data_IF_225215224972
#
_entry.id   IF_225215224972
#
_cell.length_a   1.000
_cell.length_b   1.000
_cell.length_c   1.000
_cell.angle_alpha   90.00
_cell.angle_beta   90.00
_cell.angle_gamma   90.00
#
_symmetry.space_group_name_H-M   'P 1'
#
loop_
_entity.id
_entity.type
_entity.pdbx_description
1 polymer ?
#
# COMPACT_ATOMS: atom_id res chain seq x y z
N UNK A 1 -2.10 5.36 10.56
CA UNK A 1 -3.37 4.37 10.34
C UNK A 1 -2.79 3.10 10.91
N UNK A 2 -3.57 2.08 11.85
CA UNK A 2 -2.96 1.12 12.16
C UNK A 2 -2.90 -1.09 11.05
N UNK A 3 -2.23 -1.09 10.73
CA UNK A 3 -2.32 -2.65 10.26
C UNK A 3 -3.51 -2.88 9.99
N UNK A 4 -3.92 -2.83 11.43
CA UNK A 4 -5.28 -4.09 12.07
C UNK A 4 -6.51 -3.42 11.09
N UNK A 5 -6.29 -1.73 11.19
CA UNK A 5 -7.34 -1.00 10.64
C UNK A 5 -7.60 -1.06 9.45
N UNK A 6 -6.46 -1.26 8.77
CA UNK A 6 -5.90 -1.50 6.83
C UNK A 6 -6.69 -2.65 6.65
N UNK A 7 -6.63 -3.58 7.37
CA UNK A 7 -7.03 -5.26 6.92
C UNK A 7 -8.77 -5.19 7.14
N UNK A 8 -9.28 -4.41 7.75
CA UNK A 8 -10.50 -4.39 7.76
C UNK A 8 -11.52 -3.51 6.04
N UNK A 9 -10.38 -1.90 6.19
CA UNK A 9 -10.72 -1.67 5.02
C UNK A 9 -10.60 -2.21 3.73
N UNK A 10 -9.63 -3.37 3.64
CA UNK A 10 -9.06 -3.75 2.46
C UNK A 10 -10.13 -5.13 2.39
N UNK A 11 -10.92 -5.31 3.73
CA UNK A 11 -12.32 -6.35 2.86
C UNK A 11 -13.29 -5.49 3.00
N UNK A 12 -13.49 -4.51 2.88
CA UNK A 12 -14.47 -3.65 2.14
C UNK A 12 -14.55 -2.48 1.31
N UNK A 13 -15.38 -3.03 0.00
CA UNK A 13 -15.40 -2.42 -1.45
C UNK A 13 -15.32 -0.90 -1.38
N UNK A 14 -16.31 -0.80 -0.33
CA UNK A 14 -17.09 0.87 0.27
C UNK A 14 -15.83 1.39 0.53
N UNK A 15 -15.09 1.18 1.36
CA UNK A 15 -14.36 2.16 2.30
C UNK A 15 -12.71 1.90 1.35
N UNK A 16 -12.85 1.11 1.06
CA UNK A 16 -11.36 1.20 -0.47
C UNK A 16 -11.84 2.29 -1.71
N UNK A 17 -12.49 2.14 -2.06
CA UNK A 17 -13.32 3.87 -3.15
C UNK A 17 -13.13 4.31 -2.37
N UNK A 18 -13.67 4.59 -1.56
CA UNK A 18 -13.56 6.14 -0.43
C UNK A 18 -11.89 6.39 -0.34
N UNK A 19 -11.03 5.30 0.17
CA UNK A 19 -9.54 5.69 0.46
C UNK A 19 -9.01 5.76 -0.93
N UNK A 20 -9.38 5.52 -1.99
CA UNK A 20 -8.79 5.36 -3.01
C UNK A 20 -8.87 7.17 -3.84
N UNK A 21 -9.61 7.59 -3.22
CA UNK A 21 -10.07 9.25 -3.48
C UNK A 21 -9.53 9.58 -2.71
N UNK A 22 -9.56 9.81 -1.24
CA UNK A 22 -9.03 10.51 -1.10
C UNK A 22 -7.34 10.39 -0.83
N UNK A 23 -6.77 9.06 -1.06
CA UNK A 23 -5.30 9.10 -1.15
C UNK A 23 -5.04 8.12 -0.10
N UNK A 24 -3.97 7.57 -0.64
CA UNK A 24 -2.95 7.05 0.79
C UNK A 24 -1.77 7.70 1.38
N UNK A 25 -1.94 8.26 2.34
CA UNK A 25 -1.13 9.01 3.39
C UNK A 25 -0.10 8.39 2.59
N UNK A 26 1.18 8.85 2.57
CA UNK A 26 2.60 8.21 3.07
C UNK A 26 2.99 7.64 4.05
N UNK A 27 2.31 7.66 5.35
CA UNK A 27 2.55 6.98 6.66
C UNK A 27 1.78 5.51 6.50
N UNK A 28 0.84 5.36 6.10
CA UNK A 28 -0.02 4.34 5.57
C UNK A 28 1.03 3.60 4.52
N UNK A 29 1.50 4.44 3.73
CA UNK A 29 2.72 3.65 2.11
C UNK A 29 3.44 3.02 2.88
N UNK A 30 4.18 3.80 4.24
CA UNK A 30 5.11 3.53 4.67
C UNK A 30 5.07 1.95 5.48
N UNK A 31 3.57 1.89 6.64
CA UNK A 31 3.06 1.15 7.05
C UNK A 31 3.08 -0.32 6.45
N UNK A 32 2.80 0.12 5.08
CA UNK A 32 2.67 -1.19 4.50
C UNK A 32 4.01 -1.98 3.92
N UNK A 33 4.34 -0.68 3.33
CA UNK A 33 6.01 -1.30 2.72
C UNK A 33 7.37 -2.04 3.86
N UNK A 34 7.15 -1.54 5.11
CA UNK A 34 7.62 -2.37 6.35
C UNK A 34 6.85 -3.65 6.58
N UNK A 35 5.48 -4.32 6.11
CA UNK A 35 5.02 -5.59 6.32
C UNK A 35 5.13 -6.54 5.06
N UNK A 36 5.98 -5.70 4.17
CA UNK A 36 6.61 -6.22 2.91
C UNK A 36 7.47 -7.14 2.91
N UNK A 37 8.10 -8.03 1.93
CA UNK A 37 8.96 -8.59 1.35
C UNK A 37 9.85 -7.17 0.69
N UNK A 38 9.04 -6.04 -0.33
CA UNK A 38 9.31 -5.64 -1.14
C UNK A 38 10.05 -4.47 -0.78
N UNK A 39 11.21 -3.87 -1.44
CA UNK A 39 12.10 -2.64 -1.32
C UNK A 39 11.55 -1.17 -1.75
N UNK A 40 11.71 -0.20 -1.49
CA UNK A 40 11.30 0.81 -2.16
C UNK A 40 11.66 0.93 -4.07
N UNK A 41 12.75 0.24 -3.93
CA UNK A 41 13.02 -0.13 -5.47
C UNK A 41 12.11 -0.80 -6.21
N UNK A 42 11.41 -2.10 -5.18
CA UNK A 42 10.24 -2.63 -5.80
C UNK A 42 9.16 -1.56 -6.30
N UNK A 43 8.74 -1.31 -4.89
CA UNK A 43 7.78 0.19 -4.90
C UNK A 43 7.76 1.34 -6.31
N UNK A 44 8.72 1.46 -6.46
CA UNK A 44 9.25 2.73 -7.38
C UNK A 44 8.91 1.73 -8.70
N UNK A 45 8.95 0.34 -8.85
CA UNK A 45 8.97 0.07 -10.39
C UNK A 45 7.28 -0.54 -10.48
N UNK A 46 6.64 -0.73 -9.39
CA UNK A 46 4.97 -0.90 -9.12
C UNK A 46 4.47 0.02 -9.36
N UNK A 47 4.78 1.15 -9.24
CA UNK A 47 4.24 2.82 -9.05
C UNK A 47 4.30 3.30 -10.13
N UNK A 48 5.15 2.79 -10.91
CA UNK A 48 6.20 3.71 -12.54
C UNK A 48 6.27 5.16 -11.76
N UNK A 49 6.87 4.91 -10.59
CA UNK A 49 7.27 6.23 -9.83
C UNK A 49 9.05 6.13 -9.48
N UNK A 50 9.55 7.23 -9.68
CA UNK A 50 10.91 7.18 -9.19
C UNK A 50 10.84 7.39 -7.73
N UNK A 51 12.30 6.79 -7.46
CA UNK A 51 12.56 6.77 -6.08
C UNK A 51 13.14 8.18 -5.57
N UNK A 52 13.16 8.78 -6.55
CA UNK A 52 13.65 10.51 -5.74
C UNK A 52 11.84 10.95 -5.23
N UNK A 53 11.29 10.36 -6.39
CA UNK A 53 9.73 10.74 -6.30
C UNK A 53 8.83 10.36 -5.07
N UNK A 54 9.39 8.96 -4.42
CA UNK A 54 8.80 8.44 -3.50
C UNK A 54 9.28 9.20 -2.29
N UNK A 55 10.86 9.99 -2.48
CA UNK A 55 11.23 10.07 -1.45
C UNK A 55 11.15 11.48 -0.85
N UNK A 56 10.13 12.25 -1.78
CA UNK A 56 9.28 13.70 -2.14
C UNK A 56 8.12 13.22 -1.25
N UNK A 57 7.44 12.30 -1.49
CA UNK A 57 6.14 12.00 -0.79
C UNK A 57 6.59 11.92 0.79
N UNK A 58 7.65 11.34 1.21
CA UNK A 58 8.09 10.88 2.42
C UNK A 58 8.66 12.11 2.87
N UNK A 59 9.43 13.01 2.59
CA UNK A 59 9.51 14.85 3.11
C UNK A 59 8.52 15.00 3.15
N UNK A 60 7.28 15.30 2.35
CA UNK A 60 6.32 16.38 2.18
C UNK A 60 4.80 15.62 3.06
N UNK A 61 4.88 14.42 3.15
CA UNK A 61 4.02 13.77 4.27
C UNK A 61 3.05 13.71 3.81
N UNK A 62 2.79 14.02 1.86
CA UNK A 62 1.55 14.10 1.32
C UNK A 62 0.61 12.68 0.81
N UNK A 63 -0.21 12.73 0.44
CA UNK A 63 -1.04 11.66 0.17
C UNK A 63 -0.92 11.44 -1.30
N UNK A 64 -1.06 10.12 -1.50
CA UNK A 64 -0.68 9.63 -3.42
C UNK A 64 -1.64 9.86 -4.00
N UNK A 65 -2.07 10.43 -4.77
CA UNK A 65 -2.54 10.94 -5.92
C UNK A 65 -3.60 9.13 -6.42
N UNK A 66 -4.77 9.51 -6.33
CA UNK A 66 -5.64 8.10 -7.25
C UNK A 66 -4.97 6.90 -7.44
N UNK A 67 -4.31 7.07 -8.68
CA UNK A 67 -3.91 5.81 -9.49
C UNK A 67 -2.62 5.33 -8.62
N UNK A 68 -1.79 6.09 -8.00
CA UNK A 68 -1.13 5.39 -7.02
C UNK A 68 -1.76 4.78 -5.89
N UNK A 69 -2.63 5.20 -5.20
CA UNK A 69 -3.18 5.09 -3.96
C UNK A 69 -3.77 4.06 -4.70
N UNK A 70 -4.80 3.55 -5.44
CA UNK A 70 -5.10 2.60 -6.29
C UNK A 70 -4.28 1.05 -6.44
N UNK A 71 -3.15 1.19 -6.65
CA UNK A 71 -1.85 0.27 -7.30
C UNK A 71 -1.59 0.18 -5.52
N UNK A 72 -1.46 0.59 -4.61
CA UNK A 72 -0.94 0.56 -3.39
C UNK A 72 -1.90 -0.71 -2.47
N UNK A 73 -3.18 -0.15 -2.77
CA UNK A 73 -4.10 -0.92 -2.30
C UNK A 73 -4.94 -2.14 -2.74
N UNK A 74 -3.98 -2.76 -3.96
CA UNK A 74 -4.33 -3.54 -4.97
C UNK A 74 -3.38 -4.26 -4.39
N UNK A 75 -2.17 -3.97 -4.43
CA UNK A 75 -0.77 -4.77 -3.91
C UNK A 75 -0.86 -5.05 -2.60
N UNK A 76 -1.48 -4.25 -1.47
CA UNK A 76 -1.63 -4.86 -0.13
C UNK A 76 -3.14 -5.81 0.08
N UNK A 77 -4.07 -5.48 -1.01
CA UNK A 77 -4.96 -6.42 -0.50
C UNK A 77 -4.50 -7.99 -1.36
N UNK A 78 -3.40 -7.84 -2.18
CA UNK A 78 -2.65 -9.14 -2.92
C UNK A 78 -2.08 -9.70 -1.80
N UNK A 79 -1.24 -9.11 -1.18
CA UNK A 79 -0.57 -9.99 -0.10
C UNK A 79 -1.42 -10.58 1.19
N UNK A 80 -2.40 -9.79 1.41
CA UNK A 80 -3.19 -10.24 2.47
C UNK A 80 -3.72 -11.25 2.29
N UNK A 81 -4.55 -11.36 0.72
CA UNK A 81 -4.58 -12.67 0.54
C UNK A 81 -4.23 -13.88 -0.21
N UNK A 82 -2.84 -13.49 -0.43
CA UNK A 82 -2.11 -14.38 -0.36
C UNK A 82 -1.25 -15.29 1.14
N UNK A 83 -1.00 -14.55 1.59
CA UNK A 83 -1.04 -15.02 3.30
C UNK A 83 -2.41 -16.05 3.81
N UNK A 84 -3.32 -14.97 3.69
CA UNK A 84 -4.66 -16.21 3.85
C UNK A 84 -4.88 -17.44 2.92
N UNK A 85 -4.46 -17.72 1.80
CA UNK A 85 -4.34 -18.66 1.21
C UNK A 85 -3.12 -19.97 1.38
N UNK A 86 -2.09 -19.14 1.59
CA UNK A 86 -0.62 -20.14 1.72
C UNK A 86 -0.50 -20.32 3.13
N UNK A 87 -0.93 -19.61 4.09
CA UNK A 87 -0.96 -20.00 5.45
C UNK A 87 -0.05 -18.72 6.56
N UNK A 88 1.34 -18.82 5.44
CA UNK A 88 2.12 -17.86 5.98
C UNK A 88 2.79 -17.04 4.84
N UNK A 89 3.32 -15.67 5.27
CA UNK A 89 3.79 -15.04 3.96
C UNK A 89 4.98 -15.31 3.44
N UNK A 90 5.81 -16.50 4.31
CA UNK A 90 7.06 -17.02 3.65
C UNK A 90 6.92 -18.14 2.61
N UNK A 91 5.53 -18.59 2.58
CA UNK A 91 4.91 -19.67 1.65
C UNK A 91 4.21 -18.52 0.56
N UNK A 92 4.16 -17.51 0.32
CA UNK A 92 3.65 -16.49 -0.94
C UNK A 92 5.22 -16.07 -1.70
#
# INVERSE_FOLDING_TARGET
>A
MSIKALNKILGDTIELIRLTRIGVEYSLFNSILTTTPYSIKDWSSFLHLTERTLQRYKKEGRSFEQPYSERILEIAQLQKRGIEVFGDADYF
#
